data_IF_106313405890
#
_entry.id   IF_106313405890
#
_cell.length_a   1.000
_cell.length_b   1.000
_cell.length_c   1.000
_cell.angle_alpha   90.00
_cell.angle_beta   90.00
_cell.angle_gamma   90.00
#
_symmetry.space_group_name_H-M   'P 1'
#
loop_
_entity.id
_entity.type
_entity.pdbx_description
1 polymer ?
#
# COMPACT_ATOMS: atom_id res chain seq x y z
N UNK A 1 -8.75 20.67 -18.83
CA UNK A 1 -8.48 19.89 -17.77
C UNK A 1 -9.08 19.16 -17.67
N UNK A 2 -8.86 17.72 -17.65
CA UNK A 2 -9.69 16.38 -17.36
C UNK A 2 -10.11 16.55 -16.38
N UNK A 3 -10.85 16.48 -15.70
CA UNK A 3 -11.39 16.70 -14.50
C UNK A 3 -11.22 15.13 -13.99
N UNK A 4 -10.39 14.66 -12.78
CA UNK A 4 -10.00 13.13 -12.50
C UNK A 4 -11.50 12.73 -12.08
N UNK A 5 -12.01 11.61 -12.76
CA UNK A 5 -13.07 11.40 -12.24
C UNK A 5 -12.81 9.93 -11.62
N UNK A 6 -13.32 9.65 -10.59
CA UNK A 6 -13.06 8.35 -9.07
C UNK A 6 -13.54 7.42 -9.92
N UNK A 7 -13.11 6.27 -10.85
CA UNK A 7 -13.85 5.54 -11.10
C UNK A 7 -15.17 4.84 -10.78
N UNK A 8 -15.86 3.97 -11.41
CA UNK A 8 -17.05 3.33 -10.07
C UNK A 8 -16.58 2.33 -9.73
N UNK A 9 -16.63 1.82 -8.96
CA UNK A 9 -16.84 0.50 -8.09
C UNK A 9 -16.65 -1.04 -8.72
N UNK A 10 -17.54 -0.82 -9.75
CA UNK A 10 -17.32 -1.87 -10.87
C UNK A 10 -16.52 -1.54 -11.93
N UNK A 11 -15.61 -0.15 -12.08
CA UNK A 11 -14.46 -0.21 -12.85
C UNK A 11 -13.20 -0.56 -12.38
N UNK A 12 -12.95 -0.04 -10.88
CA UNK A 12 -12.09 -0.41 -10.17
C UNK A 12 -11.95 -2.13 -9.94
N UNK A 13 -13.39 -2.87 -10.00
CA UNK A 13 -12.79 -4.08 -9.75
C UNK A 13 -12.31 -4.79 -11.26
N UNK A 14 -13.28 -4.46 -12.28
CA UNK A 14 -12.36 -4.85 -13.45
C UNK A 14 -11.82 -4.36 -13.91
N UNK A 15 -10.56 -3.81 -13.14
CA UNK A 15 -9.67 -3.15 -13.46
C UNK A 15 -8.57 -4.58 -12.92
N UNK A 16 -8.56 -4.55 -11.49
CA UNK A 16 -8.19 -5.52 -10.51
C UNK A 16 -8.35 -6.86 -10.67
N UNK A 17 -9.39 -7.36 -11.44
CA UNK A 17 -10.11 -8.50 -12.29
C UNK A 17 -8.51 -8.49 -13.19
N UNK A 18 -8.58 -8.03 -13.98
CA UNK A 18 -7.63 -8.17 -14.84
C UNK A 18 -5.95 -8.42 -15.04
N UNK A 19 -5.78 -7.45 -13.92
CA UNK A 19 -4.55 -7.58 -13.25
C UNK A 19 -3.95 -9.33 -12.98
N UNK A 20 -5.21 -9.26 -11.75
CA UNK A 20 -5.12 -11.29 -11.25
C UNK A 20 -4.79 -11.95 -12.23
N UNK A 21 -5.76 -12.11 -13.25
CA UNK A 21 -6.00 -12.60 -14.40
C UNK A 21 -4.65 -13.00 -15.12
N UNK A 22 -4.18 -11.70 -15.07
CA UNK A 22 -2.75 -11.17 -15.80
C UNK A 22 -1.39 -11.85 -15.11
N UNK A 23 -1.71 -12.22 -13.73
CA UNK A 23 -0.50 -12.50 -13.26
C UNK A 23 -0.70 -14.19 -12.67
N UNK A 24 -2.16 -14.31 -12.82
CA UNK A 24 -2.42 -16.52 -13.18
C UNK A 24 -1.77 -17.02 -14.36
N UNK A 25 -1.75 -15.56 -15.82
CA UNK A 25 -1.46 -16.25 -16.72
C UNK A 25 -0.04 -16.70 -16.39
N UNK A 26 0.79 -15.80 -16.48
CA UNK A 26 1.95 -15.59 -16.26
C UNK A 26 2.72 -17.15 -15.36
N UNK A 27 2.15 -17.09 -14.24
CA UNK A 27 2.31 -17.91 -13.51
C UNK A 27 1.96 -19.81 -14.09
N UNK A 28 1.14 -19.50 -14.94
CA UNK A 28 1.27 -20.99 -15.97
C UNK A 28 1.59 -20.47 -17.06
N UNK A 29 3.06 -20.18 -17.45
CA UNK A 29 3.35 -20.09 -18.75
C UNK A 29 2.46 -19.41 -19.81
N UNK A 30 1.13 -18.72 -19.84
CA UNK A 30 0.26 -18.69 -20.78
C UNK A 30 0.51 -16.96 -20.89
N UNK A 31 0.13 -16.87 -22.63
CA UNK A 31 0.39 -15.17 -22.77
C UNK A 31 -0.98 -15.21 -22.46
N UNK A 32 -0.94 -13.64 -21.68
CA UNK A 32 -2.37 -13.07 -21.74
C UNK A 32 -3.06 -12.65 -22.85
N UNK A 33 -2.58 -12.66 -23.78
CA UNK A 33 -2.86 -12.22 -25.24
C UNK A 33 -3.75 -13.58 -25.85
N UNK A 34 -3.77 -14.62 -24.77
CA UNK A 34 -4.38 -15.94 -26.02
C UNK A 34 -6.12 -15.67 -25.21
N UNK A 35 -6.97 -15.04 -26.15
CA UNK A 35 -8.23 -14.64 -26.03
C UNK A 35 -8.90 -15.80 -25.91
N UNK A 36 -8.75 -16.94 -25.84
CA UNK A 36 -9.00 -18.34 -25.67
C UNK A 36 -9.05 -18.89 -24.39
N UNK A 37 -8.28 -18.28 -23.25
CA UNK A 37 -7.86 -19.08 -22.12
C UNK A 37 -8.61 -18.79 -21.13
N UNK A 38 -9.12 -20.27 -20.77
CA UNK A 38 -10.21 -20.16 -19.36
C UNK A 38 -9.86 -21.15 -18.28
N UNK A 39 -9.31 -20.32 -17.36
CA UNK A 39 -8.91 -21.14 -16.24
C UNK A 39 -9.27 -22.11 -15.17
N UNK A 40 -9.20 -23.04 -14.59
CA UNK A 40 -9.95 -24.03 -14.00
C UNK A 40 -9.77 -24.04 -13.04
N UNK A 41 -10.55 -24.19 -11.77
CA UNK A 41 -10.58 -24.17 -10.44
C UNK A 41 -8.97 -25.02 -9.57
N UNK A 42 -8.47 -26.32 -10.43
CA UNK A 42 -7.37 -26.59 -10.26
C UNK A 42 -6.14 -25.72 -10.50
N UNK A 43 -6.02 -24.74 -11.80
CA UNK A 43 -4.76 -23.86 -12.14
C UNK A 43 -5.05 -23.08 -11.00
N UNK A 44 -6.29 -22.47 -10.47
CA UNK A 44 -6.26 -21.49 -9.71
C UNK A 44 -5.72 -21.86 -8.04
N UNK A 45 -5.93 -23.37 -7.51
CA UNK A 45 -5.94 -23.56 -6.36
C UNK A 45 -4.25 -24.04 -6.60
N UNK A 46 -3.89 -24.03 -7.35
CA UNK A 46 -2.13 -24.39 -8.16
C UNK A 46 -1.70 -22.47 -7.23
N UNK A 47 -1.86 -22.11 -8.06
CA UNK A 47 -1.38 -20.69 -7.57
C UNK A 47 -2.48 -19.72 -6.19
N UNK A 48 -2.81 -20.67 -6.32
CA UNK A 48 -3.39 -19.59 -4.46
C UNK A 48 -2.29 -20.55 -3.51
N UNK A 49 -1.77 -21.77 -3.78
CA UNK A 49 -1.03 -22.58 -2.96
C UNK A 49 0.75 -21.78 -3.02
N UNK A 50 0.85 -21.51 -4.76
CA UNK A 50 2.18 -21.23 -4.53
C UNK A 50 2.49 -19.46 -3.91
N UNK A 51 1.34 -18.75 -3.83
CA UNK A 51 1.20 -17.62 -3.25
C UNK A 51 1.03 -17.98 -1.20
N UNK A 52 0.72 -18.86 -1.02
CA UNK A 52 0.77 -19.16 0.13
C UNK A 52 1.94 -19.33 0.81
N UNK A 53 2.69 -20.66 -0.27
CA UNK A 53 4.47 -20.80 0.13
C UNK A 53 5.02 -19.80 0.09
N UNK A 54 4.52 -18.79 -0.94
CA UNK A 54 4.99 -17.53 -0.52
C UNK A 54 4.90 -16.56 0.69
N UNK A 55 4.08 -17.00 1.63
CA UNK A 55 4.31 -16.19 2.65
C UNK A 55 2.46 -15.13 2.89
N UNK A 56 2.00 -15.48 1.47
CA UNK A 56 1.07 -14.42 1.10
C UNK A 56 -0.40 -14.41 2.18
N UNK A 57 -0.60 -13.58 3.11
CA UNK A 57 -1.56 -13.60 4.06
C UNK A 57 -3.28 -14.06 3.35
N UNK A 58 -4.04 -14.82 4.43
CA UNK A 58 -4.80 -15.42 3.47
C UNK A 58 -6.23 -14.38 3.09
N UNK A 59 -6.33 -13.30 3.75
CA UNK A 59 -7.20 -12.19 3.32
C UNK A 59 -6.59 -11.78 2.09
N UNK A 60 -5.28 -11.26 1.45
CA UNK A 60 -4.71 -11.11 0.31
C UNK A 60 -5.44 -12.01 -0.49
N UNK A 61 -5.25 -13.38 -0.18
CA UNK A 61 -5.12 -14.90 -1.07
C UNK A 61 -6.80 -14.12 -1.30
N UNK A 62 -7.47 -13.79 -0.49
CA UNK A 62 -8.96 -13.54 -0.81
C UNK A 62 -9.49 -12.58 -2.19
N UNK A 63 -8.45 -11.70 -1.76
CA UNK A 63 -8.64 -10.91 -3.27
C UNK A 63 -8.41 -11.34 -4.67
N UNK A 64 -7.62 -12.27 -4.46
CA UNK A 64 -7.19 -13.02 -5.70
C UNK A 64 -8.04 -13.77 -6.49
N UNK A 65 -8.72 -14.54 -5.36
CA UNK A 65 -10.28 -15.40 -5.71
C UNK A 65 -11.83 -14.19 -5.73
N UNK A 66 -11.84 -13.24 -5.34
CA UNK A 66 -12.61 -12.37 -5.81
C UNK A 66 -12.60 -11.55 -6.96
N UNK A 67 -11.03 -11.52 -7.33
CA UNK A 67 -10.79 -10.74 -8.63
C UNK A 67 -10.94 -11.91 -9.92
N UNK A 68 -10.23 -13.44 -9.50
CA UNK A 68 -11.20 -13.91 -10.57
C UNK A 68 -12.27 -14.75 -10.49
N UNK A 69 -13.00 -14.56 -9.33
CA UNK A 69 -14.67 -14.87 -9.91
C UNK A 69 -15.21 -13.32 -10.89
N UNK A 70 -14.74 -12.25 -10.29
CA UNK A 70 -15.08 -10.91 -11.31
C UNK A 70 -14.74 -11.34 -12.40
N UNK A 71 -13.40 -11.40 -13.31
CA UNK A 71 -12.99 -11.58 -14.28
C UNK A 71 -13.74 -12.38 -15.18
N UNK A 72 -14.09 -14.31 -14.24
CA UNK A 72 -14.66 -14.88 -15.17
C UNK A 72 -15.94 -14.54 -15.53
N UNK A 73 -16.42 -13.56 -14.69
CA UNK A 73 -18.52 -13.72 -14.81
C UNK A 73 -18.29 -12.12 -15.62
N UNK A 74 -17.82 -11.42 -15.27
CA UNK A 74 -17.43 -10.34 -16.85
C UNK A 74 -16.94 -9.98 -17.53
N UNK A 75 -15.57 -11.15 -17.93
CA UNK A 75 -15.22 -10.65 -18.89
C UNK A 75 -14.90 -12.31 -19.91
N UNK A 76 -15.11 -13.45 -19.18
CA UNK A 76 -15.08 -14.95 -19.91
C UNK A 76 -16.68 -15.13 -19.81
N UNK A 77 -17.48 -14.53 -19.43
CA UNK A 77 -18.93 -14.37 -19.58
C UNK A 77 -19.12 -15.76 -18.81
N UNK A 78 -18.30 -17.22 -17.95
CA UNK A 78 -18.79 -18.55 -17.69
C UNK A 78 -18.89 -18.32 -15.79
N UNK A 79 -19.89 -19.58 -15.66
CA UNK A 79 -20.33 -19.73 -14.65
C UNK A 79 -19.15 -19.69 -13.31
N UNK A 80 -19.18 -19.06 -12.22
CA UNK A 80 -18.04 -18.90 -10.99
C UNK A 80 -18.74 -20.34 -10.09
N UNK A 81 -19.53 -21.03 -10.62
CA UNK A 81 -20.01 -22.24 -9.21
C UNK A 81 -18.89 -22.68 -8.69
N UNK A 82 -17.85 -23.57 -9.41
CA UNK A 82 -17.05 -23.84 -8.92
C UNK A 82 -15.49 -23.26 -8.74
N UNK A 83 -15.93 -21.90 -8.68
CA UNK A 83 -14.83 -21.18 -7.61
C UNK A 83 -15.25 -20.83 -6.37
N UNK A 84 -16.59 -20.80 -6.18
CA UNK A 84 -17.40 -20.39 -4.85
C UNK A 84 -16.78 -21.21 -3.41
N UNK A 85 -16.50 -22.61 -3.77
CA UNK A 85 -15.68 -23.55 -2.32
C UNK A 85 -15.01 -22.64 -2.03
N UNK A 86 -13.95 -22.28 -3.27
CA UNK A 86 -12.47 -21.82 -3.10
C UNK A 86 -12.83 -20.35 -2.24
N UNK A 87 -14.02 -19.41 -2.04
CA UNK A 87 -13.79 -18.40 -1.60
C UNK A 87 -14.82 -18.88 -0.27
N UNK A 88 -15.57 -19.49 0.35
CA UNK A 88 -15.91 -20.24 1.06
C UNK A 88 -14.44 -20.69 2.01
N UNK A 89 -13.53 -21.71 1.45
CA UNK A 89 -12.86 -21.88 1.93
C UNK A 89 -12.13 -20.94 2.56
N UNK A 90 -11.23 -19.92 1.83
CA UNK A 90 -11.05 -19.09 2.56
C UNK A 90 -11.49 -17.76 3.51
N UNK A 91 -12.84 -17.66 3.48
CA UNK A 91 -13.51 -17.38 4.50
C UNK A 91 -13.14 -17.61 5.61
N UNK A 92 -13.59 -19.22 5.99
CA UNK A 92 -12.90 -19.93 7.10
C UNK A 92 -11.31 -19.87 7.42
N UNK A 93 -10.07 -20.17 6.55
CA UNK A 93 -8.87 -19.58 6.88
C UNK A 93 -8.94 -18.47 7.74
N UNK A 94 -9.12 -17.46 7.10
CA UNK A 94 -9.52 -15.93 7.49
C UNK A 94 -10.13 -15.52 8.66
N UNK A 95 -11.18 -16.46 8.91
CA UNK A 95 -11.60 -16.43 10.30
C UNK A 95 -11.16 -17.12 11.48
N UNK A 96 -10.08 -18.13 10.97
CA UNK A 96 -9.03 -18.83 11.56
C UNK A 96 -7.68 -18.14 12.37
N UNK A 97 -7.09 -17.48 10.89
CA UNK A 97 -6.39 -15.83 10.84
C UNK A 97 -6.59 -14.98 12.32
N UNK A 98 -7.76 -15.04 11.88
CA UNK A 98 -8.23 -13.51 12.81
C UNK A 98 -8.46 -14.06 14.28
N UNK A 99 -8.96 -15.37 14.51
CA UNK A 99 -8.81 -15.99 16.16
C UNK A 99 -7.67 -16.09 16.41
N UNK A 100 -6.31 -16.85 16.18
CA UNK A 100 -5.32 -16.66 16.62
C UNK A 100 -4.24 -15.69 16.76
N UNK A 101 -4.48 -14.31 15.98
CA UNK A 101 -3.93 -13.04 16.18
C UNK A 101 -4.98 -12.31 17.47
N UNK A 102 -4.83 -12.29 18.75
CA UNK A 102 -5.25 -11.18 18.88
C UNK A 102 -4.64 -9.44 18.50
N UNK A 103 -5.90 -8.89 17.86
CA UNK A 103 -6.07 -7.76 17.62
C UNK A 103 -6.15 -7.39 15.80
N UNK A 104 -6.42 -6.62 15.26
CA UNK A 104 -6.32 -5.89 14.02
C UNK A 104 -5.24 -5.39 13.56
N UNK A 105 -4.15 -5.88 13.43
CA UNK A 105 -2.85 -5.21 12.27
C UNK A 105 -4.02 -4.73 11.07
N UNK A 106 -3.52 -3.68 10.68
CA UNK A 106 -4.42 -3.03 9.47
C UNK A 106 -3.50 -3.64 7.95
N UNK A 107 -4.07 -3.41 7.04
CA UNK A 107 -3.34 -3.97 6.04
C UNK A 107 -1.94 -3.57 5.59
N UNK A 108 -1.59 -2.62 6.79
CA UNK A 108 -0.35 -2.12 6.53
C UNK A 108 0.53 -2.56 7.72
N UNK A 109 0.06 -3.42 8.70
CA UNK A 109 0.23 -3.84 9.91
C UNK A 109 1.80 -5.36 10.08
N UNK A 110 1.13 -6.26 8.84
CA UNK A 110 1.62 -7.09 8.20
C UNK A 110 3.17 -7.01 7.58
N UNK A 111 4.30 -6.49 8.96
CA UNK A 111 5.62 -6.53 7.96
C UNK A 111 5.63 -7.86 7.69
N UNK A 112 5.73 -7.93 5.72
CA UNK A 112 6.09 -9.13 5.03
C UNK A 112 7.72 -9.39 4.97
N UNK A 113 7.80 -10.46 4.28
CA UNK A 113 8.99 -11.20 4.04
C UNK A 113 9.92 -10.21 3.43
N UNK A 114 10.76 -9.77 3.65
CA UNK A 114 11.65 -9.14 2.91
C UNK A 114 12.26 -9.67 1.65
N UNK A 115 12.00 -8.72 0.24
CA UNK A 115 12.12 -9.72 -0.81
C UNK A 115 13.49 -9.41 -1.07
N UNK A 116 14.23 -10.98 -1.73
CA UNK A 116 15.23 -11.07 -1.52
C UNK A 116 15.83 -10.45 -2.91
N UNK A 117 15.12 -9.85 -4.27
CA UNK A 117 15.66 -9.63 -5.40
C UNK A 117 15.65 -7.59 -5.69
N UNK A 118 15.47 -7.41 -4.48
CA UNK A 118 15.55 -6.14 -4.14
C UNK A 118 16.91 -5.47 -3.88
N UNK A 119 17.51 -4.67 -3.92
CA UNK A 119 19.15 -4.05 -3.92
C UNK A 119 19.45 -4.68 -2.75
N UNK A 120 20.43 -5.07 -2.38
CA UNK A 120 21.23 -5.55 -0.82
C UNK A 120 20.90 -4.12 -0.13
N UNK A 121 21.37 -2.93 -0.68
CA UNK A 121 20.76 -0.95 0.54
C UNK A 121 19.63 -1.81 0.88
N UNK A 122 18.44 -1.85 -0.11
CA UNK A 122 16.96 -1.74 0.47
C UNK A 122 16.74 -2.48 1.40
N UNK A 123 17.12 -3.61 0.97
CA UNK A 123 16.98 -4.97 1.82
C UNK A 123 17.72 -4.58 3.18
N UNK A 124 18.93 -4.35 3.56
CA UNK A 124 19.18 -4.03 4.57
C UNK A 124 18.92 -2.81 5.79
N UNK A 125 18.35 -1.82 4.54
CA UNK A 125 17.64 -0.40 4.93
C UNK A 125 16.59 -0.94 6.08
N UNK A 126 15.36 -2.19 5.41
CA UNK A 126 14.29 -2.68 5.67
C UNK A 126 14.31 -3.46 7.07
N UNK A 127 15.71 -4.14 7.18
CA UNK A 127 16.03 -4.87 8.09
C UNK A 127 16.70 -3.67 9.18
N UNK A 128 16.62 -3.08 9.31
CA UNK A 128 16.96 -1.75 10.08
C UNK A 128 16.29 -1.12 10.39
N UNK A 129 15.56 -0.49 9.95
CA UNK A 129 14.32 0.05 10.30
C UNK A 129 13.45 -0.90 11.15
N UNK A 130 13.21 -1.96 11.07
CA UNK A 130 12.39 -3.15 11.28
C UNK A 130 12.91 -3.50 12.78
N UNK A 131 14.47 -3.41 12.68
CA UNK A 131 14.63 -3.29 14.06
C UNK A 131 14.92 -2.49 14.86
N UNK A 132 14.31 -1.30 14.66
CA UNK A 132 14.31 0.10 15.26
C UNK A 132 13.12 0.14 15.77
N UNK A 133 12.23 -0.70 15.27
CA UNK A 133 10.59 -0.94 15.57
C UNK A 133 9.50 0.36 15.25
N UNK A 134 10.48 1.03 13.74
CA UNK A 134 9.81 1.43 12.90
C UNK A 134 8.17 0.91 12.60
N UNK A 135 7.41 1.61 12.52
CA UNK A 135 6.52 1.59 11.79
C UNK A 135 6.12 1.27 9.84
N UNK A 136 4.98 -0.11 9.82
CA UNK A 136 5.36 -0.39 8.58
C UNK A 136 4.82 1.13 7.36
N UNK A 137 4.23 1.87 7.59
CA UNK A 137 4.15 3.26 6.39
C UNK A 137 5.26 3.74 6.58
N UNK A 138 5.87 3.77 7.64
CA UNK A 138 7.22 4.58 7.65
C UNK A 138 8.41 4.14 6.75
N UNK A 139 8.54 2.52 7.30
CA UNK A 139 9.17 1.62 6.36
C UNK A 139 9.22 2.17 4.66
N UNK A 140 7.52 1.93 4.24
CA UNK A 140 7.44 2.37 2.49
C UNK A 140 7.91 3.41 2.48
N UNK A 141 7.28 4.49 3.25
CA UNK A 141 7.78 5.90 3.27
C UNK A 141 8.99 6.07 2.53
N UNK A 142 9.86 5.53 3.99
CA UNK A 142 11.64 6.13 3.65
C UNK A 142 12.08 5.37 2.35
N UNK A 143 11.75 3.37 2.48
CA UNK A 143 12.17 3.20 0.98
C UNK A 143 12.01 3.62 -0.17
N UNK A 144 10.86 4.16 -0.05
CA UNK A 144 10.22 4.72 -1.35
C UNK A 144 11.12 6.15 -1.78
N UNK A 145 11.91 6.98 -0.90
CA UNK A 145 12.71 8.20 -0.82
C UNK A 145 14.59 7.27 -0.93
N UNK A 146 14.57 6.55 -0.50
CA UNK A 146 15.43 5.97 -0.71
C UNK A 146 16.28 5.13 -2.31
N UNK A 147 14.77 4.75 -2.78
CA UNK A 147 15.16 4.20 -4.04
C UNK A 147 15.02 5.06 -5.27
N UNK A 148 14.01 6.42 -5.39
CA UNK A 148 14.34 7.82 -5.97
C UNK A 148 15.67 8.40 -5.75
N UNK A 149 16.60 7.93 -5.08
CA UNK A 149 18.21 8.77 -4.80
C UNK A 149 18.75 7.74 -5.44
N UNK A 150 18.49 6.43 -5.14
CA UNK A 150 19.24 5.27 -5.91
C UNK A 150 19.31 5.61 -7.43
N UNK A 151 18.10 5.69 -8.05
CA UNK A 151 17.47 6.24 -9.44
C UNK A 151 18.46 7.36 -9.91
N UNK A 152 18.30 8.70 -9.40
CA UNK A 152 18.80 10.07 -9.02
C UNK A 152 20.60 10.03 -9.38
N UNK A 153 21.36 8.65 -8.93
CA UNK A 153 22.52 8.80 -8.58
C UNK A 153 22.83 7.49 -9.17
N UNK A 154 22.27 7.25 -9.93
CA UNK A 154 22.40 5.71 -10.89
C UNK A 154 23.13 4.61 -9.71
N UNK A 155 22.89 4.66 -8.58
CA UNK A 155 22.91 3.42 -7.69
C UNK A 155 22.67 2.31 -8.00
N UNK A 156 23.25 1.10 -7.70
CA UNK A 156 22.70 -0.70 -8.06
C UNK A 156 22.28 -0.87 -6.56
N UNK A 157 23.53 -1.09 -5.82
CA UNK A 157 23.74 -2.01 -4.41
C UNK A 157 24.55 -1.08 -3.32
N UNK A 158 24.72 -1.77 -2.12
CA UNK A 158 25.10 -1.12 -1.17
C UNK A 158 26.52 -0.45 -0.99
N UNK A 159 27.53 -1.28 -1.88
CA UNK A 159 28.51 -0.72 -2.19
C UNK A 159 29.11 0.75 -2.89
N UNK A 160 27.81 0.82 -3.51
CA UNK A 160 28.14 2.73 -4.60
C UNK A 160 27.91 3.36 -3.84
N UNK A 161 27.25 3.33 -2.41
CA UNK A 161 27.63 4.07 -1.14
C UNK A 161 28.78 4.62 -0.71
N UNK A 162 29.75 4.10 -1.05
CA UNK A 162 31.07 4.40 -0.27
C UNK A 162 31.62 5.74 -0.75
N UNK A 163 31.30 6.04 -2.59
CA UNK A 163 31.60 6.96 -3.12
C UNK A 163 30.46 8.22 -3.12
N UNK A 164 29.34 8.42 -2.29
CA UNK A 164 28.58 9.17 -1.67
C UNK A 164 28.50 9.99 -0.08
N UNK A 165 28.26 11.28 -0.61
CA UNK A 165 28.56 12.27 0.50
C UNK A 165 27.96 12.96 1.20
N UNK A 166 27.67 14.12 1.64
CA UNK A 166 26.68 14.96 1.86
C UNK A 166 26.28 16.05 0.86
N UNK A 167 27.24 16.51 0.07
CA UNK A 167 26.27 17.05 -1.07
C UNK A 167 26.16 16.32 -1.99
N UNK A 168 26.39 14.76 -2.49
CA UNK A 168 25.33 14.36 -3.19
C UNK A 168 23.81 14.44 -2.52
N UNK A 169 23.55 14.21 -1.15
CA UNK A 169 22.29 14.13 -0.49
C UNK A 169 22.03 15.69 -0.57
N UNK A 170 22.54 16.58 -0.19
CA UNK A 170 22.51 17.60 -0.99
C UNK A 170 21.77 18.35 -1.81
N UNK A 171 22.53 17.64 -3.35
CA UNK A 171 22.11 18.12 -4.37
C UNK A 171 21.32 17.40 -4.93
N UNK A 172 20.56 16.18 -4.48
CA UNK A 172 19.47 15.78 -4.37
C UNK A 172 18.02 16.25 -3.80
N UNK A 173 18.36 16.43 -2.45
CA UNK A 173 16.93 17.32 -1.94
C UNK A 173 17.03 18.86 -2.81
N UNK A 174 18.04 19.27 -3.21
CA UNK A 174 17.81 20.56 -4.30
C UNK A 174 16.76 20.70 -5.52
N UNK A 175 17.32 19.47 -6.02
CA UNK A 175 16.78 19.01 -7.39
C UNK A 175 15.16 18.85 -6.89
N UNK A 176 14.70 17.81 -5.82
CA UNK A 176 13.41 18.21 -5.53
C UNK A 176 13.03 19.01 -5.12
N UNK A 177 13.18 20.05 -4.34
CA UNK A 177 13.19 21.44 -4.33
C UNK A 177 12.69 22.47 -5.81
N UNK A 178 13.42 22.06 -6.22
CA UNK A 178 13.86 23.19 -7.59
C UNK A 178 13.08 22.60 -8.70
N UNK A 179 13.44 21.65 -9.48
CA UNK A 179 13.25 21.04 -10.49
C UNK A 179 11.81 19.46 -10.06
N UNK A 180 11.86 19.23 -9.37
CA UNK A 180 10.95 18.36 -8.66
C UNK A 180 9.74 19.26 -8.17
N UNK A 181 10.00 20.76 -7.90
CA UNK A 181 8.70 21.46 -7.27
C UNK A 181 8.15 20.83 -6.26
N UNK A 182 8.53 19.80 -5.29
CA UNK A 182 8.03 19.18 -4.31
C UNK A 182 7.58 20.04 -2.82
N UNK A 183 6.24 19.60 -2.29
CA UNK A 183 5.92 20.07 -1.00
C UNK A 183 7.44 20.15 -0.34
N UNK A 184 7.16 20.89 0.89
CA UNK A 184 8.28 20.98 2.24
C UNK A 184 8.46 19.63 2.68
N UNK A 185 7.03 19.17 3.20
CA UNK A 185 6.52 17.83 3.49
C UNK A 185 7.51 16.66 2.84
N UNK A 186 7.42 16.54 2.03
CA UNK A 186 7.66 15.49 0.20
C UNK A 186 9.51 15.73 0.76
N UNK A 187 10.03 16.75 0.62
CA UNK A 187 11.40 17.07 0.93
C UNK A 187 12.01 16.78 2.18
N UNK A 188 11.31 17.30 3.69
CA UNK A 188 11.72 16.65 4.70
C UNK A 188 11.61 15.38 4.94
N UNK A 189 10.47 14.27 4.18
CA UNK A 189 10.71 12.71 4.50
C UNK A 189 11.81 12.17 3.19
N UNK A 190 11.92 12.66 2.49
CA UNK A 190 13.63 12.34 1.29
C UNK A 190 14.55 12.95 2.59
N UNK A 191 14.99 14.02 2.85
CA UNK A 191 16.10 14.05 4.22
C UNK A 191 15.76 13.11 4.56
N UNK A 192 15.29 13.29 5.70
CA UNK A 192 14.94 12.37 7.52
C UNK A 192 15.35 10.85 6.85
N UNK A 193 14.99 10.33 5.51
CA UNK A 193 14.67 9.09 4.93
C UNK A 193 16.16 8.30 5.05
N UNK A 194 17.20 9.88 3.83
CA UNK A 194 18.33 9.37 3.81
C UNK A 194 19.40 9.52 4.77
N UNK A 195 19.09 10.08 5.81
CA UNK A 195 19.97 10.55 6.92
C UNK A 195 19.64 8.92 7.65
N UNK A 196 18.48 9.00 8.00
CA UNK A 196 17.99 7.38 8.74
C UNK A 196 18.97 6.46 8.10
N UNK A 197 19.13 6.33 6.57
CA UNK A 197 19.65 5.17 6.09
C UNK A 197 21.22 5.18 6.31
N UNK A 198 21.72 6.46 6.13
CA UNK A 198 23.03 6.98 6.08
C UNK A 198 23.57 6.67 7.78
N UNK A 199 22.81 6.77 8.51
CA UNK A 199 23.25 6.32 10.24
C UNK A 199 22.83 4.82 10.12
N UNK A 200 21.49 4.48 10.00
CA UNK A 200 21.03 2.74 10.60
C UNK A 200 21.84 1.89 9.89
N UNK A 201 22.01 1.99 8.49
CA UNK A 201 23.14 0.91 7.44
C UNK A 201 24.32 1.34 7.59
N UNK A 202 24.50 2.49 6.77
CA UNK A 202 26.27 2.84 6.75
C UNK A 202 26.70 3.04 7.90
N UNK A 203 26.22 3.28 9.24
CA UNK A 203 26.67 3.85 10.40
C UNK A 203 27.80 5.03 9.82
N UNK A 204 27.87 6.09 9.43
CA UNK A 204 28.41 7.40 9.23
C UNK A 204 27.07 8.09 9.13
N UNK A 205 28.11 9.82 10.31
CA UNK A 205 27.75 10.87 10.48
C UNK A 205 27.96 11.24 9.05
N UNK A 206 26.97 12.34 8.04
CA UNK A 206 27.07 12.93 7.46
C UNK A 206 27.32 14.61 7.58
N UNK A 207 27.10 14.53 8.71
CA UNK A 207 27.03 16.12 9.10
C UNK A 207 26.09 17.14 8.89
N UNK A 208 26.65 18.40 8.37
CA UNK A 208 25.50 19.29 7.73
C UNK A 208 25.23 19.02 6.23
N UNK A 209 23.67 18.71 6.45
CA UNK A 209 23.50 18.64 4.68
C UNK A 209 22.76 20.13 3.94
N UNK A 210 23.74 20.94 3.59
CA UNK A 210 23.06 22.14 2.63
C UNK A 210 22.68 21.39 1.76
N UNK A 211 21.07 22.19 1.27
CA UNK A 211 20.35 22.13 0.40
C UNK A 211 19.27 23.17 0.37
N UNK A 212 18.84 23.74 -1.04
CA UNK A 212 17.49 24.65 -1.29
C UNK A 212 16.26 23.87 -0.49
N UNK A 213 15.57 24.62 0.37
CA UNK A 213 14.52 24.08 1.01
C UNK A 213 13.25 24.80 0.06
N UNK A 214 12.75 23.44 0.04
CA UNK A 214 11.22 23.40 -0.68
C UNK A 214 10.46 24.85 -0.45
N UNK A 215 9.54 25.39 -1.02
CA UNK A 215 9.21 26.78 -0.52
C UNK A 215 7.91 26.95 -1.14
N UNK A 216 6.64 25.64 -1.06
CA UNK A 216 5.29 25.21 -1.81
C UNK A 216 4.97 26.41 -0.18
N UNK A 217 3.96 26.97 -0.55
CA UNK A 217 2.52 27.95 0.71
C UNK A 217 1.92 26.95 0.78
N UNK A 218 1.60 26.65 2.31
CA UNK A 218 1.14 26.70 2.85
C UNK A 218 -0.63 26.30 2.47
N UNK A 219 -1.20 25.18 2.17
CA UNK A 219 -2.59 25.10 1.77
C UNK A 219 -3.70 25.03 2.75
N UNK A 220 -4.24 26.51 3.08
CA UNK A 220 -5.07 26.54 4.05
C UNK A 220 -6.33 25.33 3.89
N UNK A 221 -6.62 25.00 4.80
CA UNK A 221 -7.30 23.65 4.96
C UNK A 221 -9.12 24.57 4.54
N UNK A 222 -9.48 24.42 3.55
CA UNK A 222 -11.19 24.00 3.24
C UNK A 222 -12.12 23.52 4.19
N UNK A 223 -12.72 23.78 4.39
CA UNK A 223 -13.95 23.38 5.57
C UNK A 223 -14.99 22.81 4.68
N UNK A 224 -15.88 22.23 4.60
CA UNK A 224 -17.29 22.28 3.94
C UNK A 224 -18.22 22.86 5.05
N UNK A 225 -19.23 23.47 3.82
CA UNK A 225 -20.45 23.73 4.81
C UNK A 225 -21.00 22.85 5.68
N UNK A 226 -22.37 23.00 6.31
CA UNK A 226 -22.97 21.97 6.66
C UNK A 226 -24.11 21.44 5.43
N UNK A 227 -24.53 21.97 5.05
CA UNK A 227 -25.08 21.80 3.28
C UNK A 227 -24.93 20.37 2.58
N UNK A 228 -23.28 20.97 2.43
CA UNK A 228 -21.84 20.16 1.81
C UNK A 228 -21.81 18.86 2.57
N UNK A 229 -21.93 18.82 3.65
CA UNK A 229 -21.87 17.59 4.63
C UNK A 229 -22.80 16.72 4.48
N UNK A 230 -23.96 17.52 4.60
CA UNK A 230 -25.26 16.25 4.18
C UNK A 230 -25.84 15.79 3.01
N UNK A 231 -25.30 16.62 2.11
CA UNK A 231 -25.02 16.07 0.56
C UNK A 231 -24.66 15.00 0.62
N UNK A 232 -23.25 15.37 1.26
CA UNK A 232 -22.26 13.80 0.89
C UNK A 232 -22.94 12.80 1.64
N UNK A 233 -23.18 13.18 2.78
CA UNK A 233 -23.93 11.77 3.90
C UNK A 233 -24.62 10.98 3.64
N UNK A 234 -25.78 11.93 3.09
CA UNK A 234 -27.26 11.38 1.75
C UNK A 234 -26.79 10.56 0.33
N UNK A 235 -25.33 10.91 0.23
CA UNK A 235 -24.87 9.69 -0.88
C UNK A 235 -24.46 8.77 -0.85
N UNK A 236 -24.44 8.47 1.01
CA UNK A 236 -23.70 7.58 1.23
C UNK A 236 -24.46 6.29 2.11
N UNK A 237 -24.07 4.87 1.93
CA UNK A 237 -25.08 3.85 2.54
C UNK A 237 -24.33 2.55 3.28
N UNK A 238 -24.67 2.05 4.17
CA UNK A 238 -24.04 1.02 5.01
C UNK A 238 -22.93 1.41 5.86
N UNK A 239 -22.41 0.96 6.27
CA UNK A 239 -20.84 1.01 6.40
C UNK A 239 -20.11 2.05 6.12
N UNK A 240 -19.98 2.37 4.84
CA UNK A 240 -19.40 4.18 5.33
C UNK A 240 -19.94 5.16 5.36
N UNK A 241 -21.28 5.40 5.20
CA UNK A 241 -22.01 6.24 5.89
C UNK A 241 -22.37 5.91 7.56
N UNK A 242 -21.50 5.34 8.23
CA UNK A 242 -21.67 5.36 9.70
C UNK A 242 -20.06 5.36 9.84
N UNK A 243 -19.27 5.19 8.99
CA UNK A 243 -18.10 5.60 9.01
C UNK A 243 -17.79 7.16 9.18
N UNK A 244 -18.33 7.73 7.81
CA UNK A 244 -18.48 9.18 7.54
C UNK A 244 -18.84 9.76 8.76
N UNK A 245 -20.12 9.48 9.48
CA UNK A 245 -20.61 9.94 10.25
C UNK A 245 -19.89 10.09 11.89
N UNK A 246 -19.27 9.34 11.95
CA UNK A 246 -18.14 9.03 13.11
C UNK A 246 -16.89 10.40 13.23
N UNK A 247 -16.73 10.13 11.51
CA UNK A 247 -15.65 11.40 11.40
C UNK A 247 -15.85 12.33 11.43
N UNK A 248 -17.46 12.61 11.05
CA UNK A 248 -17.71 13.86 11.15
C UNK A 248 -18.31 14.41 12.81
N UNK A 249 -18.62 13.41 13.54
CA UNK A 249 -19.90 14.01 14.43
C UNK A 249 -18.88 13.77 15.68
N UNK A 250 -17.44 12.72 15.71
CA UNK A 250 -16.39 12.75 16.63
C UNK A 250 -14.84 13.21 16.48
N UNK A 251 -15.07 14.07 15.41
CA UNK A 251 -13.77 14.62 14.73
C UNK A 251 -12.42 13.65 14.90
N UNK A 252 -12.99 12.09 14.18
CA UNK A 252 -12.01 11.09 14.26
C UNK A 252 -10.94 11.11 13.24
N UNK A 253 -9.27 10.78 13.21
CA UNK A 253 -8.86 10.20 12.14
C UNK A 253 -9.28 9.28 11.47
N UNK A 254 -9.36 9.15 10.19
CA UNK A 254 -9.93 7.58 9.44
C UNK A 254 -8.74 6.44 10.05
N UNK A 255 -7.90 6.70 10.61
CA UNK A 255 -7.23 5.55 10.81
C UNK A 255 -7.86 5.42 12.67
N UNK A 256 -8.11 6.34 13.27
CA UNK A 256 -8.70 5.96 14.30
C UNK A 256 -9.98 5.50 14.27
N UNK A 257 -11.10 5.90 13.30
CA UNK A 257 -12.47 5.16 12.92
C UNK A 257 -12.15 3.64 12.59
N UNK A 258 -10.97 3.48 11.39
CA UNK A 258 -10.97 1.74 10.87
C UNK A 258 -10.48 1.17 11.65
N UNK A 259 -9.72 1.95 12.85
CA UNK A 259 -9.31 0.55 14.20
C UNK A 259 -9.90 0.67 15.44
N UNK A 260 -11.57 1.21 15.60
CA UNK A 260 -12.76 1.17 16.43
C UNK A 260 -12.93 -0.50 16.78
N UNK A 261 -13.29 -0.73 17.71
CA UNK A 261 -13.34 -2.34 18.46
C UNK A 261 -14.47 -1.91 19.11
N UNK A 262 -15.13 -3.03 19.44
CA UNK A 262 -16.45 -3.11 20.12
C UNK A 262 -16.70 -2.35 21.44
N UNK A 263 -15.73 -2.90 22.38
CA UNK A 263 -15.17 -2.29 23.55
C UNK A 263 -14.94 -0.76 23.87
N UNK A 264 -14.44 -0.34 22.61
CA UNK A 264 -14.41 0.72 22.27
C UNK A 264 -15.72 1.97 22.37
N UNK A 265 -16.86 1.41 22.26
CA UNK A 265 -18.38 1.88 22.35
C UNK A 265 -18.98 2.16 23.60
N UNK A 266 -19.04 3.21 24.20
CA UNK A 266 -20.06 3.42 25.24
C UNK A 266 -21.65 3.56 25.32
N UNK A 267 -22.58 2.79 24.95
CA UNK A 267 -23.66 3.54 24.89
C UNK A 267 -24.46 3.81 25.99
N UNK A 268 -24.01 3.69 27.35
CA UNK A 268 -24.52 3.42 28.89
C UNK A 268 -24.33 4.91 29.19
N UNK A 269 -23.20 5.56 28.77
CA UNK A 269 -22.91 7.27 29.34
C UNK A 269 -23.39 8.01 28.11
N UNK A 270 -24.27 8.81 27.82
CA UNK A 270 -25.07 9.83 27.06
C UNK A 270 -24.12 10.98 27.42
#
# INVERSE_FOLDING_TARGET
>A
METYRKPAYEEQALHWSSIWFKQLAEFHRRRPEDCDWRFTTEEVIAFLRSKRDGGVPAWKRMKIIEGLLVYRSSVQRQSVQDLLPLKYKMLEIIAFERTQREGYGSIEDVVGKINTREADAIQEFRRAMRRDGMAYATERSYVGKLKAFMADRALACLADFDSIGASDVGAHLTDLAVDGNVAPSTQNAAFHALLKFFTLVLKRDMGPIEAIRASKGKQIPTVLHPEEVRRVLNGLKGVHLVIAQLLYGCGMRISEAMRLRIKDLDFANR
#
